data_IF_045530952119
#
_entry.id   IF_045530952119
#
_cell.length_a   1.000
_cell.length_b   1.000
_cell.length_c   1.000
_cell.angle_alpha   90.00
_cell.angle_beta   90.00
_cell.angle_gamma   90.00
#
_symmetry.space_group_name_H-M   'P 1'
#
loop_
_entity.id
_entity.type
_entity.pdbx_description
1 polymer ?
#
# COMPACT_ATOMS: atom_id res chain seq x y z
N UNK A 1 13.58 14.48 3.09
CA UNK A 1 13.41 15.03 4.65
C UNK A 1 12.91 13.74 5.42
N UNK A 2 11.61 13.49 5.48
CA UNK A 2 11.35 12.25 5.88
C UNK A 2 12.22 11.08 6.35
N UNK A 3 12.74 10.74 5.43
CA UNK A 3 13.23 8.95 5.70
C UNK A 3 14.56 8.94 6.66
N UNK A 4 14.96 9.99 7.37
CA UNK A 4 16.35 9.79 8.10
C UNK A 4 15.36 9.60 9.65
N UNK A 5 14.67 10.31 9.88
CA UNK A 5 13.80 9.98 11.70
C UNK A 5 13.17 8.99 11.79
N UNK A 6 12.17 8.89 10.62
CA UNK A 6 11.31 7.80 11.39
C UNK A 6 12.01 6.31 11.33
N UNK A 7 13.41 5.85 10.41
CA UNK A 7 13.98 4.82 10.34
C UNK A 7 14.85 4.46 11.45
N UNK A 8 15.16 5.53 12.10
CA UNK A 8 16.58 5.23 13.28
C UNK A 8 15.87 4.21 14.37
N UNK A 9 14.94 4.39 14.70
CA UNK A 9 14.33 3.13 15.40
C UNK A 9 13.81 1.65 14.87
N UNK A 10 14.03 1.68 13.55
CA UNK A 10 14.12 0.65 12.90
C UNK A 10 15.59 0.04 12.59
N UNK A 11 16.42 0.88 12.49
CA UNK A 11 17.38 0.51 11.68
C UNK A 11 17.76 -0.24 13.08
N UNK A 12 18.24 -0.09 14.12
CA UNK A 12 18.30 -1.20 15.12
C UNK A 12 17.96 -2.78 15.30
N UNK A 13 17.10 -2.63 14.36
CA UNK A 13 16.45 -4.42 14.19
C UNK A 13 16.73 -4.32 12.94
N UNK A 14 17.66 -3.83 11.90
CA UNK A 14 18.30 -4.35 10.43
C UNK A 14 16.98 -4.41 9.64
N UNK A 15 16.25 -3.65 9.89
CA UNK A 15 14.98 -3.17 8.65
C UNK A 15 14.71 -2.19 7.97
N UNK A 16 15.08 -2.05 7.06
CA UNK A 16 14.95 -1.04 5.29
C UNK A 16 13.92 -1.15 5.16
N UNK A 17 13.70 -0.20 4.54
CA UNK A 17 12.52 0.34 3.42
C UNK A 17 12.19 -0.73 2.48
N UNK A 18 13.24 -0.76 2.01
CA UNK A 18 13.29 -2.14 0.21
C UNK A 18 13.52 -3.50 0.58
N UNK A 19 13.56 -3.45 2.40
CA UNK A 19 13.80 -5.30 2.82
C UNK A 19 12.15 -6.14 2.11
N UNK A 20 12.12 -7.28 1.92
CA UNK A 20 10.95 -8.02 2.10
C UNK A 20 10.95 -9.09 3.05
N UNK A 21 9.58 -8.69 3.27
CA UNK A 21 8.88 -9.53 4.53
C UNK A 21 9.70 -10.76 4.88
N UNK A 22 10.11 -11.34 5.85
CA UNK A 22 11.22 -12.36 6.40
C UNK A 22 10.07 -13.55 7.16
N UNK A 23 9.19 -13.16 7.81
CA UNK A 23 7.79 -13.66 8.85
C UNK A 23 6.73 -14.12 7.70
N UNK A 24 6.23 -14.77 8.17
CA UNK A 24 4.88 -15.60 7.73
C UNK A 24 3.91 -14.61 8.32
N UNK A 25 2.88 -14.48 6.45
CA UNK A 25 1.85 -13.63 6.45
C UNK A 25 1.14 -13.68 7.59
N UNK A 26 0.53 -15.37 8.28
CA UNK A 26 0.07 -15.75 9.13
C UNK A 26 0.34 -15.92 10.75
N UNK A 27 1.76 -15.41 10.89
CA UNK A 27 2.66 -15.32 12.47
C UNK A 27 1.61 -14.22 12.89
N UNK A 28 1.48 -14.27 14.32
CA UNK A 28 0.56 -13.39 15.29
C UNK A 28 -0.64 -13.26 14.90
N UNK A 29 -1.60 -13.43 13.92
CA UNK A 29 -2.86 -13.50 13.85
C UNK A 29 -3.47 -15.20 13.69
N UNK A 30 -4.74 -14.99 15.06
CA UNK A 30 -5.39 -15.63 15.53
C UNK A 30 -6.59 -16.61 14.14
N UNK A 31 -6.76 -15.54 13.32
CA UNK A 31 -7.60 -15.46 12.78
C UNK A 31 -7.10 -15.96 11.17
N UNK A 32 -7.66 -16.53 10.07
CA UNK A 32 -7.40 -16.93 8.93
C UNK A 32 -7.18 -15.37 8.01
N UNK A 33 -5.71 -14.91 7.77
CA UNK A 33 -6.04 -13.12 7.16
C UNK A 33 -6.59 -13.06 5.33
N UNK A 34 -7.56 -12.60 5.49
CA UNK A 34 -8.13 -12.44 3.81
C UNK A 34 -7.04 -11.74 3.48
N UNK A 35 -7.04 -12.30 1.92
CA UNK A 35 -6.33 -11.86 0.83
C UNK A 35 -7.35 -10.31 0.08
N UNK A 36 -6.47 -9.77 -0.40
CA UNK A 36 -6.78 -8.53 -1.01
C UNK A 36 -7.36 -8.06 -2.43
N UNK A 37 -8.48 -8.22 -2.55
CA UNK A 37 -9.40 -8.47 -3.93
C UNK A 37 -8.89 -7.10 -5.09
N UNK A 38 -8.33 -7.93 -5.87
CA UNK A 38 -8.37 -6.72 -7.01
C UNK A 38 -9.68 -6.12 -7.83
N UNK A 39 -10.56 -5.33 -7.55
CA UNK A 39 -11.72 -5.27 -8.21
C UNK A 39 -11.55 -4.35 -9.62
N UNK A 40 -10.66 -3.95 -10.39
CA UNK A 40 -10.46 -3.91 -11.80
C UNK A 40 -10.02 -4.85 -12.44
N UNK A 41 -10.66 -4.96 -13.76
CA UNK A 41 -9.90 -6.40 -14.32
C UNK A 41 -8.94 -5.99 -15.47
N UNK A 42 -7.95 -6.75 -15.58
CA UNK A 42 -6.70 -6.68 -16.50
C UNK A 42 -7.08 -6.05 -17.67
N UNK A 43 -7.85 -6.38 -18.21
CA UNK A 43 -8.12 -6.31 -19.96
C UNK A 43 -8.28 -4.54 -19.92
N UNK A 44 -9.49 -4.29 -18.74
CA UNK A 44 -9.65 -2.86 -18.48
C UNK A 44 -8.54 -1.69 -18.19
N UNK A 45 -7.47 -2.04 -17.48
CA UNK A 45 -6.50 -1.33 -16.99
C UNK A 45 -5.30 -1.51 -18.35
N UNK A 46 -5.36 -2.16 -19.36
CA UNK A 46 -4.47 -2.53 -20.62
C UNK A 46 -5.29 -1.40 -21.30
N UNK A 47 -6.70 -1.65 -21.70
CA UNK A 47 -7.15 -0.85 -23.14
C UNK A 47 -7.11 0.81 -22.46
N UNK A 48 -7.56 0.77 -20.93
CA UNK A 48 -7.33 2.36 -20.64
C UNK A 48 -5.61 3.05 -20.81
N UNK A 49 -4.91 2.23 -21.58
CA UNK A 49 -3.04 2.11 -21.05
C UNK A 49 -3.19 2.99 -19.81
N UNK A 50 -3.24 2.49 -19.18
CA UNK A 50 -2.77 2.71 -17.56
C UNK A 50 -1.11 2.27 -17.49
N UNK A 51 -0.24 2.97 -17.40
CA UNK A 51 1.56 2.05 -16.52
C UNK A 51 1.22 1.13 -15.68
N UNK A 52 1.75 0.29 -15.54
CA UNK A 52 2.29 -0.79 -14.54
C UNK A 52 2.04 -0.54 -13.39
N UNK A 53 3.05 0.92 -12.90
CA UNK A 53 3.27 1.60 -12.03
C UNK A 53 2.07 2.17 -11.13
N UNK A 54 0.95 1.94 -11.87
CA UNK A 54 -0.53 2.82 -11.21
C UNK A 54 -1.59 1.61 -11.52
N UNK A 55 -1.33 0.00 -11.27
CA UNK A 55 -1.76 -0.99 -11.79
C UNK A 55 -2.49 -1.62 -10.51
N UNK A 56 -2.70 -0.75 -9.18
CA UNK A 56 -2.62 -1.20 -8.43
C UNK A 56 -3.70 -1.31 -7.47
N UNK A 57 -4.43 -2.03 -6.01
CA UNK A 57 -5.98 -2.05 -5.87
C UNK A 57 -6.67 -1.33 -6.14
N UNK A 58 -6.09 -0.04 -6.40
CA UNK A 58 -6.97 1.19 -6.48
C UNK A 58 -7.48 1.63 -7.88
N UNK A 59 -7.05 1.25 -8.93
CA UNK A 59 -6.93 1.40 -10.16
C UNK A 59 -8.28 1.57 -10.79
N UNK A 60 -9.19 0.86 -9.84
CA UNK A 60 -10.61 1.00 -10.01
C UNK A 60 -10.91 2.43 -10.24
N UNK A 61 -10.87 3.07 -9.48
CA UNK A 61 -11.16 4.84 -9.09
C UNK A 61 -10.36 5.58 -10.18
N UNK A 62 -8.66 5.05 -10.77
CA UNK A 62 -8.14 5.58 -11.22
C UNK A 62 -8.94 5.63 -12.66
N UNK A 63 -9.67 4.99 -13.09
CA UNK A 63 -10.58 4.50 -14.42
C UNK A 63 -11.41 5.30 -14.57
N UNK A 64 -12.19 5.21 -12.95
CA UNK A 64 -13.53 6.07 -13.33
C UNK A 64 -12.46 7.81 -13.20
N UNK A 65 -12.28 8.49 -12.31
CA UNK A 65 -11.28 9.79 -12.87
C UNK A 65 -10.55 9.39 -13.91
N UNK A 66 -10.57 8.80 -15.04
CA UNK A 66 -10.08 9.01 -16.05
C UNK A 66 -10.88 9.00 -16.80
N UNK A 67 -12.05 8.76 -16.82
CA UNK A 67 -13.48 8.66 -17.35
C UNK A 67 -14.27 9.97 -17.61
N UNK A 68 -14.22 10.67 -16.35
CA UNK A 68 -14.75 11.70 -15.65
C UNK A 68 -13.40 12.95 -16.34
N UNK A 69 -12.29 12.78 -16.52
CA UNK A 69 -11.40 14.03 -17.56
C UNK A 69 -11.74 13.75 -19.14
N UNK A 70 -12.04 12.73 -19.14
CA UNK A 70 -12.38 12.80 -20.99
C UNK A 70 -13.89 13.50 -21.40
N UNK A 71 -14.93 13.25 -19.91
CA UNK A 71 -16.23 13.49 -20.03
C UNK A 71 -16.50 15.21 -19.93
N UNK A 72 -15.66 15.53 -19.63
CA UNK A 72 -15.64 17.14 -18.81
C UNK A 72 -14.30 17.91 -19.70
N UNK A 73 -14.10 17.50 -20.67
CA UNK A 73 -12.68 18.47 -21.10
C UNK A 73 -13.54 19.57 -21.34
N UNK A 74 -13.41 21.03 -21.37
CA UNK A 74 -12.27 21.20 -20.67
C UNK A 74 -12.50 21.56 -19.06
N UNK A 75 -13.34 21.39 -18.79
CA UNK A 75 -13.75 21.88 -16.90
C UNK A 75 -13.48 20.90 -16.29
N UNK A 76 -12.27 20.43 -16.09
CA UNK A 76 -11.95 19.46 -14.92
C UNK A 76 -12.07 19.65 -13.88
N UNK A 77 -12.18 20.48 -13.04
CA UNK A 77 -12.52 20.80 -11.81
C UNK A 77 -13.53 19.98 -11.31
N UNK A 78 -14.37 19.90 -12.16
CA UNK A 78 -15.90 19.60 -11.94
C UNK A 78 -15.42 18.12 -11.58
N UNK A 79 -14.65 16.74 -11.65
CA UNK A 79 -13.75 15.57 -11.85
C UNK A 79 -13.15 15.58 -10.10
N UNK A 80 -13.51 16.80 -9.36
CA UNK A 80 -12.84 16.97 -7.95
C UNK A 80 -12.94 15.79 -6.96
N UNK A 81 -14.33 15.47 -6.99
CA UNK A 81 -14.57 14.33 -6.10
C UNK A 81 -13.95 13.25 -6.53
N UNK A 82 -13.99 12.51 -7.81
CA UNK A 82 -13.31 11.09 -8.06
C UNK A 82 -11.66 11.20 -7.79
N UNK A 83 -11.29 12.35 -7.98
CA UNK A 83 -9.73 12.93 -7.71
C UNK A 83 -9.52 11.79 -5.92
N UNK A 84 -10.32 13.02 -5.63
CA UNK A 84 -10.28 12.86 -4.35
C UNK A 84 -10.66 11.15 -3.47
N UNK A 85 -11.50 10.37 -3.87
CA UNK A 85 -11.82 9.25 -3.87
C UNK A 85 -10.43 8.29 -4.25
N UNK A 86 -10.25 8.69 -5.39
CA UNK A 86 -8.79 7.91 -6.09
C UNK A 86 -7.57 7.96 -4.90
N UNK A 87 -7.60 9.39 -4.05
CA UNK A 87 -6.02 9.58 -2.93
C UNK A 87 -6.59 8.77 -2.13
N UNK A 88 -8.00 9.27 -1.49
CA UNK A 88 -8.39 8.32 -0.55
C UNK A 88 -7.41 6.94 -0.36
N UNK A 89 -8.25 6.05 -1.52
CA UNK A 89 -7.53 4.87 -1.87
C UNK A 89 -6.01 4.23 -1.57
N UNK A 90 -5.41 5.44 -2.03
CA UNK A 90 -4.00 5.13 -2.25
C UNK A 90 -3.72 5.71 -0.58
N UNK A 91 -3.93 6.53 -0.13
CA UNK A 91 -3.74 7.14 1.05
C UNK A 91 -4.11 5.57 2.26
N UNK A 92 -5.36 4.64 1.96
CA UNK A 92 -5.65 3.65 3.05
C UNK A 92 -4.10 2.50 2.28
N UNK A 93 -4.10 2.79 1.21
CA UNK A 93 -2.97 2.01 0.59
C UNK A 93 -1.76 1.72 1.46
N UNK A 94 -1.06 3.51 1.41
CA UNK A 94 -0.47 3.23 1.98
C UNK A 94 0.18 3.70 4.08
N UNK A 95 -1.12 3.85 4.38
CA UNK A 95 -1.21 2.77 5.89
C UNK A 95 -1.30 1.61 6.14
N UNK A 96 -1.73 0.40 4.92
CA UNK A 96 -1.40 -0.57 5.06
C UNK A 96 0.21 -1.39 4.63
N UNK A 97 0.79 -0.35 4.13
CA UNK A 97 2.22 -1.26 3.97
C UNK A 97 3.21 -0.05 5.48
N UNK A 98 2.48 1.16 6.06
CA UNK A 98 2.90 1.23 6.97
C UNK A 98 3.12 0.53 8.42
N UNK A 99 1.38 -0.02 8.23
CA UNK A 99 1.44 -1.15 9.52
C UNK A 99 1.86 -2.45 8.90
N UNK A 100 2.42 -2.93 7.64
CA UNK A 100 3.07 -4.23 7.56
C UNK A 100 4.69 -4.34 8.06
N UNK A 101 5.19 -2.97 7.96
CA UNK A 101 6.58 -2.36 8.05
C UNK A 101 6.38 -2.42 9.29
N UNK A 102 5.90 -1.84 10.41
CA UNK A 102 5.65 -1.88 11.58
C UNK A 102 5.63 -2.68 12.56
N UNK A 103 4.45 -3.89 11.64
CA UNK A 103 4.59 -5.44 12.05
C UNK A 103 5.84 -5.93 11.89
N UNK A 104 6.27 -6.21 11.11
CA UNK A 104 8.11 -6.75 10.42
C UNK A 104 8.94 -6.37 11.98
N UNK A 105 8.92 -4.94 11.86
CA UNK A 105 9.98 -4.41 12.88
C UNK A 105 9.53 -4.92 14.61
N UNK A 106 8.47 -5.27 14.83
CA UNK A 106 7.83 -5.85 16.37
C UNK A 106 8.26 -7.42 16.07
N UNK A 107 8.28 -7.72 15.04
CA UNK A 107 8.38 -9.38 15.29
C UNK A 107 9.82 -9.54 15.33
N UNK A 108 10.90 -8.83 14.41
CA UNK A 108 11.91 -9.15 15.25
C UNK A 108 12.72 -8.52 16.26
N UNK A 109 11.86 -7.33 16.82
CA UNK A 109 12.17 -7.31 18.07
C UNK A 109 11.59 -7.92 19.27
N UNK A 110 10.94 -8.70 18.71
CA UNK A 110 10.26 -10.22 19.80
C UNK A 110 11.24 -11.20 19.96
N UNK A 111 11.45 -11.52 18.62
CA UNK A 111 12.50 -12.59 17.85
C UNK A 111 13.99 -12.50 18.77
N UNK A 112 14.74 -11.04 18.73
CA UNK A 112 15.57 -10.72 19.30
C UNK A 112 15.46 -10.80 21.26
N UNK A 113 14.65 -10.46 21.83
CA UNK A 113 14.33 -10.81 23.08
C UNK A 113 13.83 -12.52 23.39
N UNK A 114 13.32 -13.09 22.56
CA UNK A 114 13.42 -15.05 22.78
C UNK A 114 14.79 -15.41 22.57
N UNK A 115 15.76 -15.02 21.79
CA UNK A 115 17.11 -15.10 21.58
C UNK A 115 18.06 -14.99 22.79
N UNK A 116 17.71 -13.69 22.95
CA UNK A 116 18.62 -13.31 24.19
C UNK A 116 18.32 -13.58 25.76
N UNK A 117 17.14 -14.53 25.69
CA UNK A 117 16.78 -15.20 26.69
C UNK A 117 17.46 -16.65 26.89
N UNK A 118 17.79 -17.02 26.10
CA UNK A 118 18.68 -18.19 26.07
C UNK A 118 19.63 -18.19 26.16
#
# INVERSE_FOLDING_TARGET
MGQILGSYNARNVDLYMDDKPTFNHQDGFSFERKQREMIAREEDLISARIPPAKRDYCAHYLLEYQQCRYKNMPMLYRCAHEKHDYLNCEQQDYVLRMKEFERERRLRVRERRLVGVA
#
